data_IF_461094122191
#
_entry.id   IF_461094122191
#
_cell.length_a   1.000
_cell.length_b   1.000
_cell.length_c   1.000
_cell.angle_alpha   90.00
_cell.angle_beta   90.00
_cell.angle_gamma   90.00
#
_symmetry.space_group_name_H-M   'P 1'
#
loop_
_entity.id
_entity.type
_entity.pdbx_description
1 polymer ?
#
# COMPACT_ATOMS: atom_id res chain seq x y z
N UNK A 1 21.81 10.20 7.63
CA UNK A 1 21.84 11.38 7.87
C UNK A 1 21.29 12.36 6.54
N UNK A 2 22.45 13.41 6.76
CA UNK A 2 22.01 14.25 5.57
C UNK A 2 22.00 14.16 4.36
N UNK A 3 23.13 13.31 4.05
CA UNK A 3 23.37 12.08 2.96
C UNK A 3 22.49 11.47 2.31
N UNK A 4 21.25 11.24 2.89
CA UNK A 4 20.25 10.88 2.44
C UNK A 4 19.58 11.50 1.52
N UNK A 5 19.39 12.98 2.36
CA UNK A 5 18.58 13.67 1.11
C UNK A 5 19.11 13.88 -0.10
N UNK A 6 20.25 14.01 0.21
CA UNK A 6 21.06 14.57 -1.04
C UNK A 6 21.77 13.69 -2.17
N UNK A 7 21.10 12.43 -1.52
CA UNK A 7 21.46 11.10 -2.81
C UNK A 7 20.28 10.81 -3.23
N UNK A 8 18.82 10.49 -2.30
CA UNK A 8 17.74 10.37 -2.55
C UNK A 8 16.86 10.39 -4.10
N UNK A 9 17.50 11.48 -4.45
CA UNK A 9 16.94 11.80 -5.80
C UNK A 9 18.01 11.45 -7.17
N UNK A 10 19.10 10.86 -7.00
CA UNK A 10 19.94 10.27 -7.48
C UNK A 10 19.43 8.00 -7.55
N UNK A 11 19.37 8.00 -6.71
CA UNK A 11 18.55 6.20 -6.32
C UNK A 11 17.66 6.05 -6.60
N UNK A 12 17.65 4.67 -7.40
CA UNK A 12 16.36 4.01 -7.74
C UNK A 12 15.67 3.20 -6.24
N UNK A 13 14.77 2.87 -6.95
CA UNK A 13 13.88 1.88 -6.14
C UNK A 13 13.02 0.98 -6.97
N UNK A 14 13.28 -0.40 -6.71
CA UNK A 14 12.55 -1.13 -7.10
C UNK A 14 11.51 -1.87 -6.09
N UNK A 15 10.31 -1.81 -6.91
CA UNK A 15 9.13 -2.52 -6.24
C UNK A 15 8.57 -4.17 -6.65
N UNK A 16 9.44 -5.26 -5.78
CA UNK A 16 8.68 -6.19 -5.67
C UNK A 16 6.98 -5.95 -5.72
N UNK A 17 6.70 -7.55 -6.51
CA UNK A 17 5.16 -7.84 -6.36
C UNK A 17 4.80 -8.17 -4.95
N UNK A 18 3.90 -7.66 -4.45
CA UNK A 18 3.18 -7.83 -3.35
C UNK A 18 2.92 -9.19 -2.61
N UNK A 19 3.15 -9.81 -1.82
CA UNK A 19 2.79 -11.25 -1.53
C UNK A 19 1.34 -11.09 -0.93
N UNK A 20 0.41 -11.34 -1.28
CA UNK A 20 -1.55 -11.32 -0.89
C UNK A 20 -1.75 -12.59 0.27
N UNK A 21 -1.60 -12.00 0.81
CA UNK A 21 -1.88 -13.22 2.00
C UNK A 21 -3.47 -13.33 2.18
N UNK A 22 -4.44 -12.47 1.97
CA UNK A 22 -5.41 -11.91 1.96
C UNK A 22 -6.35 -12.40 1.06
N UNK A 23 -7.59 -12.87 1.20
CA UNK A 23 -8.89 -13.82 0.33
C UNK A 23 -9.28 -12.77 -0.88
N UNK A 24 -8.84 -11.20 -0.61
CA UNK A 24 -9.28 -10.22 -1.52
C UNK A 24 -8.98 -10.24 -2.85
N UNK A 25 -9.24 -10.46 -4.01
CA UNK A 25 -8.47 -11.11 -5.32
C UNK A 25 -7.38 -10.07 -5.98
N UNK A 26 -6.33 -9.69 -6.84
CA UNK A 26 -5.51 -8.84 -7.00
C UNK A 26 -5.58 -7.61 -6.44
N UNK A 27 -5.49 -7.91 -4.63
CA UNK A 27 -4.88 -6.92 -4.18
C UNK A 27 -3.84 -6.55 -3.86
N UNK A 28 -2.66 -7.46 -4.00
CA UNK A 28 -1.50 -7.56 -4.55
C UNK A 28 -0.67 -7.05 -5.96
N UNK A 29 -1.53 -7.14 -6.52
CA UNK A 29 -1.37 -6.60 -8.34
C UNK A 29 -2.23 -4.80 -8.14
N UNK A 30 -2.67 -4.39 -7.20
CA UNK A 30 -3.20 -3.22 -6.70
C UNK A 30 -2.31 -2.25 -6.06
N UNK A 31 -1.87 -3.36 -5.10
CA UNK A 31 -1.19 -2.67 -4.08
C UNK A 31 0.54 -1.97 -4.81
N UNK A 32 1.08 -3.30 -5.49
CA UNK A 32 2.09 -3.35 -6.10
C UNK A 32 2.69 -1.74 -7.48
N UNK A 33 0.95 -1.83 -8.07
CA UNK A 33 0.92 -0.73 -9.43
C UNK A 33 0.85 0.65 -8.68
N UNK A 34 -0.26 0.24 -7.86
CA UNK A 34 -0.31 1.98 -6.61
C UNK A 34 0.82 2.54 -6.20
N UNK A 35 1.77 1.86 -5.53
CA UNK A 35 2.79 2.08 -4.70
C UNK A 35 3.89 2.63 -6.50
N UNK A 36 4.09 1.88 -6.91
CA UNK A 36 5.12 1.96 -8.14
C UNK A 36 4.54 3.65 -8.97
N UNK A 37 3.04 3.74 -9.09
CA UNK A 37 2.19 4.64 -9.90
C UNK A 37 3.07 6.12 -8.56
N UNK A 38 3.12 5.89 -7.43
CA UNK A 38 2.90 7.27 -6.63
C UNK A 38 4.26 7.31 -6.09
N UNK A 39 5.09 6.08 -6.52
CA UNK A 39 6.27 6.89 -6.22
C UNK A 39 7.31 7.42 -8.20
N UNK A 40 6.67 7.10 -8.95
CA UNK A 40 6.72 8.02 -10.17
C UNK A 40 6.54 9.14 -10.14
N UNK A 41 5.38 9.54 -9.30
CA UNK A 41 4.84 11.19 -8.93
C UNK A 41 5.97 11.45 -8.01
N UNK A 42 6.27 11.38 -7.00
CA UNK A 42 7.34 11.30 -5.96
C UNK A 42 8.84 11.81 -6.25
N UNK A 43 9.52 12.97 -6.76
CA UNK A 43 10.88 12.86 -7.05
C UNK A 43 12.03 12.41 -6.11
N UNK A 44 11.45 12.10 -5.28
CA UNK A 44 12.55 11.17 -3.79
C UNK A 44 13.64 10.07 -4.69
N UNK A 45 12.80 9.38 -5.69
CA UNK A 45 13.13 8.47 -5.83
C UNK A 45 13.31 8.53 -6.90
N UNK A 46 14.38 7.68 -7.66
CA UNK A 46 13.29 7.25 -9.38
C UNK A 46 13.09 5.30 -9.01
N UNK A 47 12.11 5.53 -9.89
CA UNK A 47 11.26 4.15 -10.08
C UNK A 47 12.57 3.40 -11.14
N UNK A 48 13.11 1.88 -10.39
CA UNK A 48 13.75 0.96 -11.54
C UNK A 48 12.60 0.45 -12.04
N UNK A 49 12.98 -0.08 -13.51
CA UNK A 49 11.86 -0.58 -14.31
C UNK A 49 12.21 -1.48 -15.10
N UNK A 50 14.06 -1.98 -15.50
CA UNK A 50 14.74 -2.89 -15.70
C UNK A 50 15.53 -2.97 -15.63
N UNK A 51 16.30 -2.49 -14.74
CA UNK A 51 17.26 -3.12 -13.69
C UNK A 51 16.70 -3.37 -12.11
N UNK A 52 17.81 -4.06 -11.30
CA UNK A 52 17.78 -3.87 -9.56
C UNK A 52 17.61 -2.31 -9.51
N UNK A 53 16.92 -1.83 -8.49
CA UNK A 53 17.16 -0.53 -8.08
C UNK A 53 18.09 -0.64 -7.06
N UNK A 54 18.56 0.27 -6.90
CA UNK A 54 19.75 0.79 -5.49
C UNK A 54 18.67 0.37 -4.20
N UNK A 55 17.53 0.50 -4.14
CA UNK A 55 16.86 0.33 -2.76
C UNK A 55 15.52 -0.67 -3.27
N UNK A 56 15.20 -1.63 -2.09
CA UNK A 56 14.25 -2.33 -2.80
C UNK A 56 13.13 -2.67 -2.15
N UNK A 57 11.83 -2.39 -2.63
CA UNK A 57 10.79 -2.47 -1.57
C UNK A 57 9.93 -3.91 -1.66
N UNK A 58 10.04 -4.58 -0.75
CA UNK A 58 8.67 -6.07 -0.56
C UNK A 58 7.72 -5.83 0.40
N UNK A 59 7.05 -6.30 0.62
CA UNK A 59 5.59 -6.75 1.37
C UNK A 59 4.66 -7.61 1.23
N UNK A 60 4.18 -7.48 2.73
CA UNK A 60 3.03 -9.12 2.68
C UNK A 60 1.93 -8.11 3.13
N UNK A 61 0.69 -8.29 2.17
CA UNK A 61 -0.65 -8.33 2.60
C UNK A 61 -0.70 -8.72 3.32
N UNK A 62 -2.02 -8.42 4.66
CA UNK A 62 -2.28 -9.26 5.86
C UNK A 62 -3.32 -8.80 6.32
N UNK A 63 -4.32 -9.20 7.47
CA UNK A 63 -5.41 -8.77 7.90
C UNK A 63 -6.61 -7.79 7.30
N UNK A 64 -6.67 -8.34 5.84
CA UNK A 64 -8.03 -7.59 5.38
C UNK A 64 -9.29 -7.60 6.29
N UNK A 65 -10.17 -6.47 6.72
CA UNK A 65 -10.68 -6.67 7.26
C UNK A 65 -12.20 -5.72 7.19
N UNK A 66 -13.08 -5.84 7.59
CA UNK A 66 -14.54 -4.78 6.97
C UNK A 66 -15.21 -4.77 8.64
N UNK A 67 -15.37 -3.34 8.34
CA UNK A 67 -15.95 -2.39 10.12
C UNK A 67 -17.37 -1.89 9.38
N UNK A 68 -18.78 -2.44 9.67
CA UNK A 68 -19.94 -2.00 9.16
C UNK A 68 -19.65 0.04 9.64
N UNK A 69 -20.54 0.64 9.34
CA UNK A 69 -20.50 1.86 9.79
C UNK A 69 -21.30 2.82 9.83
N UNK A 70 -22.97 2.43 8.89
CA UNK A 70 -23.97 2.74 9.32
C UNK A 70 -24.65 1.53 9.09
N UNK A 71 -26.33 1.27 9.81
CA UNK A 71 -26.92 0.57 9.92
C UNK A 71 -28.36 1.23 9.20
N UNK A 72 -29.13 0.38 8.69
CA UNK A 72 -30.56 0.75 8.46
C UNK A 72 -31.16 1.09 9.56
N UNK A 73 -31.99 1.33 9.72
CA UNK A 73 -32.80 1.83 11.15
C UNK A 73 -33.47 0.79 11.45
N UNK A 74 -33.84 -0.04 10.80
CA UNK A 74 -34.95 -1.60 11.27
C UNK A 74 -34.31 -2.29 10.70
N UNK A 75 -32.99 -2.37 10.63
CA UNK A 75 -32.07 -3.92 10.07
C UNK A 75 -30.43 -3.15 10.62
N UNK A 76 -30.49 -3.77 12.25
CA UNK A 76 -29.20 -3.30 13.04
C UNK A 76 -28.11 -4.20 12.21
N UNK A 77 -28.24 -5.56 11.62
CA UNK A 77 -27.28 -6.45 10.96
C UNK A 77 -26.80 -5.99 9.61
N UNK A 78 -27.36 -5.28 8.85
CA UNK A 78 -27.34 -5.00 7.34
C UNK A 78 -27.00 -3.73 7.59
N UNK A 79 -25.20 -3.22 7.18
CA UNK A 79 -24.75 -1.89 7.53
C UNK A 79 -24.72 -1.36 6.18
N UNK A 80 -24.94 0.09 6.14
CA UNK A 80 -24.95 0.66 4.69
C UNK A 80 -23.62 0.78 4.61
N UNK A 81 -22.68 1.35 4.92
CA UNK A 81 -21.31 1.33 4.60
C UNK A 81 -20.44 1.02 5.59
N UNK A 82 -19.05 0.59 4.85
CA UNK A 82 -18.29 -0.21 5.63
C UNK A 82 -17.07 0.50 5.63
N UNK A 83 -15.61 0.32 6.36
CA UNK A 83 -14.60 0.40 5.69
C UNK A 83 -14.06 -0.97 6.05
N UNK A 84 -13.03 -0.77 4.32
CA UNK A 84 -12.33 -2.04 4.55
C UNK A 84 -11.27 -1.44 5.14
N UNK A 85 -9.99 -2.40 5.69
CA UNK A 85 -8.95 -2.21 6.25
C UNK A 85 -7.75 -2.96 5.96
N UNK A 86 -6.67 -2.73 5.45
CA UNK A 86 -5.48 -3.46 5.65
C UNK A 86 -4.45 -3.89 6.17
N UNK A 87 -3.41 -4.29 6.48
CA UNK A 87 -2.29 -4.11 7.18
C UNK A 87 -0.95 -4.77 6.06
N UNK A 88 -0.07 -4.00 5.51
CA UNK A 88 0.81 -4.62 4.81
C UNK A 88 2.23 -4.25 5.71
N UNK A 89 2.91 -5.83 5.78
CA UNK A 89 4.48 -5.61 6.28
C UNK A 89 5.13 -5.15 5.26
N UNK A 90 6.00 -3.91 5.14
CA UNK A 90 6.90 -3.71 4.18
C UNK A 90 8.37 -3.68 4.85
N UNK A 91 8.76 -3.66 3.69
CA UNK A 91 10.31 -3.81 4.34
C UNK A 91 11.34 -3.23 2.75
N UNK A 92 11.86 -2.10 3.03
CA UNK A 92 12.59 -1.56 2.20
C UNK A 92 14.03 -1.93 2.53
N UNK A 93 14.90 -2.06 1.69
CA UNK A 93 16.36 -2.82 2.11
C UNK A 93 17.23 -2.06 0.93
N UNK A 94 18.21 -1.85 1.66
CA UNK A 94 19.62 -1.44 0.50
C UNK A 94 19.76 -2.65 -0.39
N UNK A 95 20.01 -2.45 -1.31
CA UNK A 95 20.43 -3.84 -2.18
C UNK A 95 22.10 -4.49 -2.10
N UNK A 96 22.72 -3.20 -1.89
CA UNK A 96 24.17 -3.47 -1.85
C UNK A 96 24.59 -4.26 -0.52
N UNK A 97 23.99 -3.72 0.70
CA UNK A 97 24.55 -4.32 2.28
C UNK A 97 23.33 -4.68 2.68
N UNK A 98 22.53 -4.83 2.03
CA UNK A 98 21.01 -6.02 3.12
C UNK A 98 20.85 -5.33 3.75
N UNK A 99 20.76 -4.18 4.35
CA UNK A 99 20.31 -3.68 5.38
C UNK A 99 18.77 -2.75 5.32
N UNK A 100 18.08 -3.19 6.39
CA UNK A 100 16.62 -2.86 5.94
C UNK A 100 17.01 -1.55 6.71
N UNK A 101 16.48 -0.50 5.71
CA UNK A 101 15.64 1.00 6.04
C UNK A 101 14.54 1.54 6.31
N UNK A 102 13.71 0.59 6.02
CA UNK A 102 12.22 0.45 6.52
C UNK A 102 11.74 -0.70 6.54
N UNK A 103 11.41 -1.36 8.13
CA UNK A 103 10.88 -2.88 8.17
C UNK A 103 9.66 -2.34 9.21
N UNK A 104 8.36 -2.66 9.00
CA UNK A 104 6.95 -2.51 9.48
C UNK A 104 5.89 -2.23 8.75
N UNK A 105 4.94 -2.24 9.60
CA UNK A 105 3.66 -2.60 9.52
C UNK A 105 3.14 -1.31 9.16
N UNK A 106 2.43 -0.75 7.87
CA UNK A 106 1.69 -0.08 7.01
C UNK A 106 0.07 -0.56 6.99
N UNK A 107 -0.99 0.65 7.53
CA UNK A 107 -2.48 -0.14 7.09
C UNK A 107 -3.12 1.37 6.04
N UNK A 108 -3.78 0.79 5.62
CA UNK A 108 -4.76 1.50 4.91
C UNK A 108 -5.90 1.36 4.70
N UNK A 109 -6.91 1.95 4.39
CA UNK A 109 -8.43 2.13 4.47
C UNK A 109 -9.07 2.80 3.37
N UNK A 110 -10.14 2.43 3.15
CA UNK A 110 -11.12 3.10 2.09
C UNK A 110 -12.76 2.78 2.36
N UNK A 111 -13.22 3.61 2.30
CA UNK A 111 -15.37 3.21 2.46
C UNK A 111 -15.63 2.87 1.21
N UNK A 112 -16.54 1.74 1.69
CA UNK A 112 -17.61 1.15 0.54
C UNK A 112 -18.92 1.50 0.82
N UNK A 113 -19.62 1.94 0.23
CA UNK A 113 -20.45 1.87 -0.05
C UNK A 113 -21.00 0.92 -0.80
N UNK A 114 -22.28 0.17 0.15
CA UNK A 114 -23.29 -1.32 -0.14
C UNK A 114 -24.06 -0.76 -0.99
N UNK A 115 -23.82 -1.31 -2.48
CA UNK A 115 -25.07 -0.88 -3.71
C UNK A 115 -25.65 -2.57 -3.93
N UNK A 116 -26.39 -2.52 -4.72
CA UNK A 116 -27.02 -3.74 -4.97
C UNK A 116 -26.28 -5.15 -5.31
N UNK A 117 -24.96 -5.04 -5.42
CA UNK A 117 -24.37 -6.18 -5.39
C UNK A 117 -22.85 -5.50 -4.15
N UNK A 118 -22.37 -6.32 -3.29
CA UNK A 118 -21.44 -6.34 -1.93
C UNK A 118 -20.05 -6.27 -2.81
N UNK A 119 -20.23 -7.58 -3.54
CA UNK A 119 -18.46 -8.06 -4.14
C UNK A 119 -18.70 -7.03 -4.92
N UNK A 120 -19.46 -6.76 -6.12
CA UNK A 120 -19.03 -5.51 -7.28
C UNK A 120 -18.32 -4.41 -6.01
N UNK A 121 -19.33 -3.77 -5.85
CA UNK A 121 -18.88 -2.54 -4.58
C UNK A 121 -17.72 -2.59 -4.03
N UNK A 122 -17.18 -3.85 -3.33
CA UNK A 122 -15.87 -3.94 -2.81
C UNK A 122 -14.75 -4.16 -3.87
N UNK A 123 -15.11 -4.89 -4.68
CA UNK A 123 -13.92 -5.00 -5.59
C UNK A 123 -13.50 -3.29 -6.59
N UNK A 124 -14.46 -2.58 -6.14
CA UNK A 124 -14.51 -1.23 -7.02
C UNK A 124 -13.46 -0.39 -6.36
N UNK A 125 -13.63 -1.03 -4.70
CA UNK A 125 -13.18 -0.07 -3.58
C UNK A 125 -11.29 -1.03 -3.50
N UNK A 126 -11.11 -1.59 -4.36
CA UNK A 126 -9.64 -1.89 -4.24
C UNK A 126 -8.62 -1.04 -4.85
N UNK A 127 -8.69 -0.73 -5.72
CA UNK A 127 -8.02 0.62 -6.62
C UNK A 127 -7.94 1.69 -5.33
N UNK A 128 -8.99 2.14 -4.85
CA UNK A 128 -8.68 3.08 -3.95
C UNK A 128 -7.75 2.95 -2.83
N UNK A 129 -8.10 1.22 -1.82
CA UNK A 129 -7.50 0.51 -0.76
C UNK A 129 -6.28 0.97 -1.09
N UNK A 130 -5.69 0.37 -2.13
CA UNK A 130 -4.13 0.12 -2.73
C UNK A 130 -3.40 1.44 -2.84
N UNK A 131 -4.50 2.59 -3.92
CA UNK A 131 -3.92 3.81 -3.03
C UNK A 131 -3.96 4.82 -2.16
N UNK A 132 -4.47 4.26 -1.23
CA UNK A 132 -4.31 4.71 0.31
C UNK A 132 -2.78 4.03 1.25
N UNK A 133 -2.78 3.03 0.91
CA UNK A 133 -1.75 2.09 1.68
C UNK A 133 -0.48 2.81 1.04
N UNK A 134 -0.29 3.07 -0.75
CA UNK A 134 0.92 3.29 -1.52
C UNK A 134 0.91 4.94 -0.87
N UNK A 135 0.01 5.83 -0.75
CA UNK A 135 0.18 6.67 -0.13
C UNK A 135 0.89 7.17 1.30
N UNK A 136 0.76 6.22 2.25
CA UNK A 136 1.26 5.87 3.21
C UNK A 136 2.54 5.02 3.26
N UNK A 137 2.52 4.52 2.60
CA UNK A 137 4.50 3.71 2.36
C UNK A 137 5.38 4.49 1.59
N UNK A 138 4.87 5.70 0.83
CA UNK A 138 5.40 6.49 0.20
C UNK A 138 5.85 7.74 1.62
N UNK A 139 4.95 8.08 2.10
CA UNK A 139 5.41 9.09 3.01
C UNK A 139 5.92 8.72 3.89
N UNK A 140 6.10 7.65 4.29
CA UNK A 140 7.28 6.88 5.23
C UNK A 140 8.59 6.38 4.75
N UNK A 141 8.60 6.54 3.34
CA UNK A 141 10.01 5.94 2.66
C UNK A 141 10.38 7.68 2.40
N UNK A 142 9.66 8.93 2.29
CA UNK A 142 10.34 10.25 1.57
C UNK A 142 10.55 10.82 2.90
N UNK A 143 9.60 10.72 4.33
CA UNK A 143 10.16 11.06 5.16
C UNK A 143 11.52 11.07 6.27
N UNK A 144 11.90 9.74 5.81
CA UNK A 144 13.40 9.19 6.23
C UNK A 144 13.53 9.55 7.81
N UNK A 145 12.21 8.98 8.19
CA UNK A 145 12.04 8.53 9.99
C UNK A 145 12.35 7.43 10.47
N UNK A 146 12.58 6.43 9.52
CA UNK A 146 13.20 5.39 10.02
C UNK A 146 14.70 4.62 10.61
#
# INVERSE_FOLDING_TARGET
GAVNGAVAGNQTIEVLPFNNQTLQPRLGDAVTQALRERLQVDATYRLATSSPGDVVVSGVIRNYQREGLGYLNNDSSTPQNYRVGVTVHVVVRDRITGKAILDRDVKGYTLVNVGSDFASSERQAAPLLAADLAQNIVALITEGTW
#
